data_IF_117632675395
#
_entry.id   IF_117632675395
#
_cell.length_a   1.000
_cell.length_b   1.000
_cell.length_c   1.000
_cell.angle_alpha   90.00
_cell.angle_beta   90.00
_cell.angle_gamma   90.00
#
_symmetry.space_group_name_H-M   'P 1'
#
loop_
_entity.id
_entity.type
_entity.pdbx_description
1 polymer ?
#
# COMPACT_ATOMS: atom_id res chain seq x y z
N UNK A 1 16.36 -2.76 -10.68
CA UNK A 1 15.47 -2.06 -10.13
C UNK A 1 16.05 -0.62 -9.65
N UNK A 2 15.72 1.10 -10.07
CA UNK A 2 16.47 1.65 -9.37
C UNK A 2 15.93 2.78 -8.70
N UNK A 3 16.28 3.54 -7.75
CA UNK A 3 15.19 4.80 -6.66
C UNK A 3 16.40 5.90 -6.68
N UNK A 4 16.34 7.09 -6.94
CA UNK A 4 17.19 8.07 -6.35
C UNK A 4 16.10 9.07 -5.67
N UNK A 5 16.39 8.91 -4.33
CA UNK A 5 14.99 10.25 -3.46
C UNK A 5 16.07 11.15 -3.43
N UNK A 6 15.76 12.71 -3.40
CA UNK A 6 16.49 13.35 -2.63
C UNK A 6 15.77 14.30 -1.65
N UNK A 7 15.83 15.06 -1.03
CA UNK A 7 15.61 15.88 -0.23
C UNK A 7 15.85 16.95 0.73
N UNK A 8 15.29 18.00 1.19
CA UNK A 8 15.64 18.73 2.10
C UNK A 8 14.69 19.43 2.49
N UNK A 9 15.24 19.73 4.00
CA UNK A 9 14.38 20.52 5.27
C UNK A 9 15.15 21.62 5.53
N UNK A 10 14.41 22.47 5.96
CA UNK A 10 14.95 23.74 6.81
C UNK A 10 13.62 24.36 8.08
N UNK A 11 14.31 24.36 9.11
CA UNK A 11 13.55 25.26 10.22
C UNK A 11 13.71 26.86 10.40
N UNK A 12 12.50 27.60 10.23
CA UNK A 12 12.60 28.98 10.41
C UNK A 12 11.59 29.56 11.53
N UNK A 13 11.92 30.11 12.76
CA UNK A 13 11.37 30.15 13.64
C UNK A 13 9.99 29.19 13.98
N UNK A 14 8.66 28.61 14.11
CA UNK A 14 8.44 27.84 14.66
C UNK A 14 7.41 27.24 13.31
N UNK A 15 7.87 26.83 12.23
CA UNK A 15 7.85 25.85 11.09
C UNK A 15 8.88 25.33 10.28
N UNK A 16 8.23 24.32 10.05
CA UNK A 16 9.55 23.61 9.31
C UNK A 16 9.34 23.66 7.48
N UNK A 17 10.02 23.76 7.02
CA UNK A 17 9.79 23.15 5.42
C UNK A 17 10.90 22.20 4.77
N UNK A 18 9.57 21.37 4.09
CA UNK A 18 10.48 19.95 3.96
C UNK A 18 10.21 19.64 2.50
N UNK A 19 11.02 19.32 1.69
CA UNK A 19 10.31 18.67 0.52
C UNK A 19 11.32 17.42 -0.17
N UNK A 20 11.07 16.38 -0.77
CA UNK A 20 11.11 15.10 -1.09
C UNK A 20 10.81 14.88 -2.59
N UNK A 21 11.81 14.66 -3.50
CA UNK A 21 11.58 14.04 -4.74
C UNK A 21 12.56 13.09 -5.32
N UNK A 22 11.54 11.67 -5.93
CA UNK A 22 11.58 11.13 -7.10
C UNK A 22 12.16 11.47 -7.99
N UNK A 23 13.43 11.30 -8.73
CA UNK A 23 14.25 11.75 -9.45
C UNK A 23 14.46 11.43 -10.33
N UNK A 24 14.98 9.55 -10.23
CA UNK A 24 14.97 8.51 -11.12
C UNK A 24 14.69 7.62 -10.48
N UNK A 25 13.59 6.44 -11.14
CA UNK A 25 12.80 5.09 -10.77
C UNK A 25 12.44 4.82 -11.83
N UNK A 26 12.43 3.32 -11.61
CA UNK A 26 12.50 2.21 -12.84
C UNK A 26 13.55 1.50 -13.38
N UNK A 27 13.22 0.75 -13.83
CA UNK A 27 13.90 -0.78 -14.62
C UNK A 27 15.17 -0.22 -15.25
N UNK A 28 16.42 -0.48 -15.43
CA UNK A 28 17.74 -0.03 -16.01
C UNK A 28 17.46 -1.29 -17.06
N UNK A 29 17.59 -2.43 -16.52
CA UNK A 29 17.53 -3.27 -17.61
C UNK A 29 17.16 -4.41 -16.97
N UNK A 30 16.89 -5.49 -17.80
CA UNK A 30 16.48 -7.39 -17.98
C UNK A 30 14.90 -7.30 -18.69
N UNK A 31 14.48 -8.13 -18.20
CA UNK A 31 12.72 -8.19 -19.00
C UNK A 31 11.95 -7.15 -18.70
N UNK A 32 11.20 -6.89 -19.50
CA UNK A 32 9.23 -5.86 -19.30
C UNK A 32 8.06 -6.73 -20.19
N UNK A 33 7.57 -5.76 -19.58
CA UNK A 33 6.33 -6.47 -19.81
C UNK A 33 6.28 -6.61 -21.19
N UNK A 34 5.60 -7.17 -22.51
CA UNK A 34 5.31 -7.77 -23.79
C UNK A 34 3.48 -7.42 -23.50
N UNK A 35 2.87 -5.98 -22.66
CA UNK A 35 1.61 -5.88 -22.89
C UNK A 35 1.47 -5.17 -23.39
N UNK A 36 0.47 -4.76 -24.40
CA UNK A 36 0.60 -3.26 -24.90
C UNK A 36 -0.91 -2.84 -24.45
N UNK A 37 -0.16 -1.38 -23.00
CA UNK A 37 -1.13 -1.03 -22.60
C UNK A 37 -0.41 0.29 -21.50
N UNK A 38 -0.77 1.25 -21.41
CA UNK A 38 -0.11 2.51 -20.68
C UNK A 38 -0.90 2.50 -19.53
N UNK A 39 -1.53 1.46 -19.19
CA UNK A 39 -2.61 1.87 -17.64
C UNK A 39 -1.79 0.70 -16.31
N UNK A 40 -0.46 0.30 -16.75
CA UNK A 40 0.45 -0.07 -15.88
C UNK A 40 1.31 1.71 -14.98
N UNK A 41 0.90 1.72 -13.79
CA UNK A 41 1.31 2.87 -13.22
C UNK A 41 3.33 2.74 -12.86
N UNK A 42 3.24 1.77 -12.78
CA UNK A 42 4.47 0.98 -12.34
C UNK A 42 5.28 1.06 -13.59
N UNK A 43 4.74 1.00 -14.73
CA UNK A 43 5.60 0.88 -16.27
C UNK A 43 6.90 -0.03 -16.33
N UNK A 44 5.98 -1.37 -16.07
CA UNK A 44 7.10 -2.36 -16.56
C UNK A 44 6.89 -2.70 -17.49
N UNK A 45 6.45 -2.12 -18.48
CA UNK A 45 6.31 -1.93 -20.03
C UNK A 45 8.00 -1.33 -20.72
N UNK A 46 8.20 -0.37 -20.00
CA UNK A 46 9.48 0.24 -20.46
C UNK A 46 10.75 -0.36 -19.29
N UNK A 47 12.29 -0.19 -19.89
CA UNK A 47 13.17 0.56 -19.07
C UNK A 47 13.34 2.12 -18.99
N UNK A 48 12.58 2.45 -17.82
CA UNK A 48 12.53 3.57 -17.13
C UNK A 48 13.13 4.79 -16.27
N UNK A 49 14.32 3.73 -16.39
CA UNK A 49 15.11 4.58 -14.64
C UNK A 49 15.26 5.75 -15.13
N UNK A 50 15.97 6.44 -16.34
CA UNK A 50 16.47 7.65 -16.38
C UNK A 50 15.61 8.42 -16.92
N UNK A 51 14.56 8.59 -17.10
CA UNK A 51 13.26 9.19 -17.57
C UNK A 51 12.99 10.25 -16.80
N UNK A 52 12.54 11.51 -17.31
CA UNK A 52 12.01 13.13 -16.48
C UNK A 52 10.37 12.51 -16.17
N UNK A 53 9.70 11.14 -16.65
CA UNK A 53 8.99 11.01 -15.85
C UNK A 53 8.62 10.48 -14.61
N UNK A 54 10.41 9.87 -14.25
CA UNK A 54 10.17 9.19 -12.76
C UNK A 54 10.64 10.76 -11.55
N UNK A 55 10.81 12.04 -12.38
CA UNK A 55 10.64 13.03 -11.68
C UNK A 55 10.21 13.55 -10.87
N UNK A 56 9.05 13.28 -9.99
CA UNK A 56 7.90 13.37 -9.09
C UNK A 56 8.14 13.73 -8.09
N UNK A 57 7.32 15.01 -7.60
CA UNK A 57 7.74 15.76 -6.01
C UNK A 57 6.94 14.37 -4.93
N UNK A 58 6.91 14.20 -4.15
CA UNK A 58 6.63 13.72 -3.18
C UNK A 58 6.21 14.57 -1.74
N UNK A 59 6.91 15.09 -1.65
CA UNK A 59 6.67 16.21 -0.46
C UNK A 59 7.07 18.01 -0.51
N UNK A 60 6.16 19.07 -0.48
CA UNK A 60 6.43 19.99 -0.43
C UNK A 60 5.44 20.80 0.75
N UNK A 61 6.07 20.25 2.03
CA UNK A 61 4.76 21.27 2.90
C UNK A 61 5.91 21.95 3.51
N UNK A 62 4.72 22.44 4.40
CA UNK A 62 5.25 23.67 5.55
C UNK A 62 4.31 23.00 7.14
N UNK A 63 5.33 22.61 8.31
CA UNK A 63 4.83 22.49 9.01
C UNK A 63 5.03 23.09 10.28
N UNK A 64 4.32 23.62 11.54
CA UNK A 64 4.55 24.24 12.61
C UNK A 64 4.26 24.15 13.59
N UNK A 65 4.01 24.90 14.29
CA UNK A 65 3.21 25.02 15.51
C UNK A 65 3.29 26.21 16.25
N UNK A 66 3.01 27.11 15.37
CA UNK A 66 2.82 28.91 15.77
C UNK A 66 2.62 29.17 17.03
N UNK A 67 1.59 28.31 17.88
CA UNK A 67 0.88 28.91 19.18
C UNK A 67 1.15 28.10 20.36
N UNK A 68 2.46 26.94 19.65
CA UNK A 68 2.89 25.92 20.64
C UNK A 68 1.47 24.59 20.81
N UNK A 69 0.64 25.06 20.84
CA UNK A 69 -0.80 24.10 21.22
C UNK A 69 -1.50 22.73 20.00
N UNK A 70 -0.92 23.61 18.42
CA UNK A 70 -1.39 22.82 17.57
C UNK A 70 -0.29 22.51 16.88
N UNK A 71 -0.15 21.69 16.04
CA UNK A 71 0.41 21.39 14.73
C UNK A 71 -0.42 21.58 13.56
N UNK A 72 0.37 22.61 12.97
CA UNK A 72 -0.55 22.65 11.55
C UNK A 72 0.61 22.39 10.26
N UNK A 73 0.32 21.21 9.41
CA UNK A 73 0.86 20.89 8.26
C UNK A 73 0.03 21.67 6.80
N UNK A 74 0.96 22.32 5.82
CA UNK A 74 0.25 22.00 4.48
C UNK A 74 0.79 22.39 3.76
N UNK A 75 0.30 21.70 2.48
CA UNK A 75 1.26 21.43 1.33
C UNK A 75 1.03 19.85 0.50
N UNK A 76 1.63 19.12 -0.06
CA UNK A 76 2.31 18.25 -0.85
C UNK A 76 2.40 17.51 0.13
N UNK A 77 2.29 16.20 0.32
CA UNK A 77 2.70 15.15 1.14
C UNK A 77 2.07 13.93 0.93
N UNK A 78 2.89 12.76 1.53
CA UNK A 78 2.55 11.56 1.46
C UNK A 78 1.35 11.00 2.41
N UNK A 79 0.36 9.95 2.03
CA UNK A 79 -0.80 9.62 2.77
C UNK A 79 -0.54 8.24 3.23
N UNK A 80 -0.24 8.01 4.45
CA UNK A 80 0.21 6.77 5.26
C UNK A 80 -0.48 6.62 6.24
N UNK A 81 -0.61 5.24 6.81
CA UNK A 81 -1.42 4.59 7.88
C UNK A 81 -1.44 3.17 7.98
N UNK A 82 -1.20 3.13 9.63
CA UNK A 82 -1.34 1.71 10.17
C UNK A 82 0.20 0.95 9.21
N UNK A 83 0.37 -0.34 9.03
CA UNK A 83 0.66 -1.24 7.94
C UNK A 83 1.15 -0.42 6.52
N UNK A 84 0.02 0.07 6.23
CA UNK A 84 -0.41 0.83 4.67
C UNK A 84 -1.29 -0.27 3.68
N UNK A 85 -2.18 -0.54 4.80
CA UNK A 85 -3.68 -1.60 4.12
C UNK A 85 -4.33 -0.51 3.01
N UNK A 86 -5.09 1.30 3.59
CA UNK A 86 -5.58 1.44 2.65
C UNK A 86 -4.91 2.61 2.50
N UNK A 87 -3.81 3.53 2.90
CA UNK A 87 -3.10 4.40 2.46
C UNK A 87 -1.71 4.31 2.79
N UNK A 88 -0.78 3.87 1.55
CA UNK A 88 0.59 3.52 1.68
C UNK A 88 1.37 4.62 1.19
N UNK A 89 2.11 5.51 1.90
CA UNK A 89 3.11 6.33 0.98
C UNK A 89 4.10 6.47 0.98
N UNK A 90 4.14 4.58 0.49
CA UNK A 90 5.37 4.18 -0.44
C UNK A 90 6.78 4.41 0.11
N UNK A 91 6.78 4.59 1.58
CA UNK A 91 8.18 4.54 2.19
C UNK A 91 8.36 3.63 2.64
N UNK A 92 7.88 3.08 3.12
CA UNK A 92 7.95 1.60 3.88
C UNK A 92 9.10 0.84 3.16
N UNK A 93 10.02 -0.07 3.78
CA UNK A 93 10.74 -0.87 3.17
C UNK A 93 9.78 -2.12 3.61
N UNK A 94 9.52 -3.38 2.44
CA UNK A 94 8.74 -4.08 2.03
C UNK A 94 10.07 -5.30 2.28
N UNK A 95 9.37 -6.21 3.01
CA UNK A 95 10.07 -8.09 3.37
C UNK A 95 10.72 -8.64 2.34
N UNK A 96 10.07 -8.85 0.71
CA UNK A 96 10.38 -8.95 -0.51
C UNK A 96 9.72 -7.78 -1.83
N UNK A 97 10.57 -7.59 -2.65
CA UNK A 97 9.91 -6.86 -3.81
C UNK A 97 9.97 -5.06 -3.38
N UNK A 98 9.03 -4.50 -3.56
CA UNK A 98 9.42 -2.73 -4.22
C UNK A 98 8.44 -2.07 -3.87
N UNK A 99 8.39 -1.06 -3.50
CA UNK A 99 7.23 0.00 -3.09
C UNK A 99 7.37 1.28 -3.83
N UNK A 100 7.01 0.41 -5.30
CA UNK A 100 6.84 1.41 -6.28
C UNK A 100 5.23 2.53 -6.68
N UNK A 101 5.69 3.65 -6.09
CA UNK A 101 4.52 4.83 -5.83
C UNK A 101 4.60 5.19 -3.92
N UNK A 102 3.46 5.69 -4.38
CA UNK A 102 3.11 6.22 -2.94
C UNK A 102 1.99 7.18 -3.12
N UNK A 103 0.75 7.47 -2.11
CA UNK A 103 -0.69 7.85 -1.97
C UNK A 103 0.37 9.08 -2.01
N UNK A 104 -0.60 10.43 -2.72
CA UNK A 104 0.20 11.80 -2.78
C UNK A 104 -1.16 12.74 -2.57
N UNK A 105 -1.35 13.84 -1.30
CA UNK A 105 -2.21 14.51 -1.44
C UNK A 105 -2.07 16.11 -1.32
N UNK A 106 -2.28 17.44 -1.47
CA UNK A 106 -2.32 18.47 -0.88
C UNK A 106 -3.38 18.20 0.14
N UNK A 107 -2.61 18.16 1.29
CA UNK A 107 -3.16 18.14 2.36
C UNK A 107 -3.25 19.96 3.45
N UNK A 108 -4.48 20.32 3.49
CA UNK A 108 -4.23 20.67 4.83
C UNK A 108 -4.69 19.96 6.75
N UNK A 109 -3.40 19.99 7.37
CA UNK A 109 -3.93 19.07 8.58
C UNK A 109 -3.61 19.97 9.82
N UNK A 110 -4.60 19.86 10.78
CA UNK A 110 -4.34 20.52 12.39
C UNK A 110 -4.57 19.10 13.16
N UNK A 111 -3.36 19.28 14.11
CA UNK A 111 -3.20 18.06 14.87
C UNK A 111 -3.07 18.55 16.03
N UNK A 112 -3.45 18.21 17.64
CA UNK A 112 -3.43 18.24 18.33
C UNK A 112 -3.26 17.44 19.94
N UNK A 113 -2.96 17.61 20.55
CA UNK A 113 -3.15 16.33 21.84
C UNK A 113 -3.77 16.82 23.04
N UNK A 114 -4.79 16.77 23.13
CA UNK A 114 -5.75 17.29 24.16
C UNK A 114 -5.60 16.94 25.63
N UNK A 115 -4.79 16.23 25.56
CA UNK A 115 -4.47 15.31 27.29
C UNK A 115 -3.14 15.45 27.72
N UNK A 116 -2.60 16.71 26.88
CA UNK A 116 -1.11 16.92 27.37
C UNK A 116 -1.14 17.66 28.81
N UNK A 117 -1.92 18.30 28.87
CA UNK A 117 -1.78 19.29 29.82
C UNK A 117 -2.48 19.05 31.41
N UNK A 118 -3.17 17.86 31.44
CA UNK A 118 -4.09 17.07 32.42
C UNK A 118 -3.20 17.10 33.65
N UNK A 119 -1.75 17.10 33.49
CA UNK A 119 -1.22 16.79 35.03
C UNK A 119 -0.74 18.38 34.88
N UNK A 120 -1.18 19.33 34.83
CA UNK A 120 -0.71 20.77 34.99
C UNK A 120 -1.61 21.19 36.09
N UNK A 121 -2.42 21.18 35.90
CA UNK A 121 -3.72 21.96 36.53
C UNK A 121 -4.53 21.22 38.08
N UNK A 122 -3.37 20.10 38.54
CA UNK A 122 -4.13 19.36 39.86
C UNK A 122 -3.17 19.73 41.18
N UNK A 123 -1.58 20.10 40.57
CA UNK A 123 -0.68 20.50 42.02
C UNK A 123 0.01 21.52 41.88
N UNK A 124 -0.55 22.44 42.59
CA UNK A 124 0.59 23.44 43.10
C UNK A 124 1.40 22.78 43.63
N UNK A 125 2.63 21.96 43.02
CA UNK A 125 3.99 21.73 43.29
C UNK A 125 5.17 22.29 42.98
N UNK A 126 6.35 22.04 43.88
CA UNK A 126 7.62 22.75 43.54
C UNK A 126 8.07 22.11 42.16
N UNK A 127 8.86 22.83 41.23
CA UNK A 127 9.17 22.82 39.78
C UNK A 127 9.82 21.38 39.36
N UNK A 128 10.62 20.52 40.19
CA UNK A 128 11.08 19.30 39.99
C UNK A 128 10.53 18.14 40.80
N UNK A 129 9.36 18.47 41.41
CA UNK A 129 8.75 16.54 41.51
C UNK A 129 7.06 16.70 40.84
N UNK A 130 7.56 15.53 39.95
CA UNK A 130 6.23 14.69 39.02
C UNK A 130 5.57 15.45 38.41
N UNK A 131 5.97 16.66 37.33
CA UNK A 131 5.23 16.56 35.91
C UNK A 131 4.83 15.18 35.30
N UNK A 132 3.32 14.51 35.87
CA UNK A 132 3.22 13.37 35.41
C UNK A 132 3.28 13.32 33.68
N UNK A 133 3.82 12.27 33.16
CA UNK A 133 4.08 12.22 31.70
C UNK A 133 2.83 12.85 30.95
N UNK A 134 3.25 12.84 29.77
CA UNK A 134 1.21 13.92 29.02
C UNK A 134 0.87 12.46 28.67
N UNK A 135 -0.14 12.48 28.87
CA UNK A 135 -0.59 11.08 27.81
C UNK A 135 -0.87 11.22 26.01
N UNK A 136 0.08 10.76 26.07
CA UNK A 136 0.09 10.25 24.68
C UNK A 136 -0.69 10.38 23.68
N UNK A 137 -1.88 10.75 23.64
CA UNK A 137 -2.89 10.69 22.30
C UNK A 137 -2.69 11.83 22.05
N UNK A 138 -3.19 11.56 20.30
CA UNK A 138 -3.07 12.54 19.34
C UNK A 138 -4.62 12.88 18.71
N UNK A 139 -5.20 13.99 18.22
CA UNK A 139 -6.25 13.89 16.96
C UNK A 139 -6.32 14.74 15.99
N UNK A 140 -6.32 14.31 15.32
CA UNK A 140 -6.00 15.03 14.18
C UNK A 140 -7.14 15.24 12.89
N UNK A 141 -7.16 15.92 12.54
CA UNK A 141 -7.98 16.53 11.29
C UNK A 141 -7.62 17.13 10.20
N UNK A 142 -7.80 16.15 8.71
CA UNK A 142 -7.33 16.99 7.47
C UNK A 142 -7.91 17.28 6.20
N UNK A 143 -8.11 17.93 5.66
CA UNK A 143 -8.61 17.95 4.06
C UNK A 143 -7.66 18.06 3.08
N UNK A 144 -8.08 16.66 2.07
CA UNK A 144 -7.36 16.00 1.46
C UNK A 144 -7.34 16.67 0.06
N UNK A 145 -6.68 16.98 -0.95
CA UNK A 145 -7.12 16.92 -2.15
C UNK A 145 -6.18 15.84 -2.67
N UNK A 146 -6.80 14.93 -3.74
CA UNK A 146 -5.54 13.70 -3.80
C UNK A 146 -5.11 13.95 -5.11
N UNK A 147 -4.15 13.83 -5.17
CA UNK A 147 -2.56 13.86 -6.33
C UNK A 147 -3.20 12.80 -7.26
N UNK A 148 -2.75 11.95 -7.00
CA UNK A 148 -2.19 10.54 -7.07
C UNK A 148 -2.73 9.48 -5.89
N UNK A 149 -3.28 8.24 -6.50
CA UNK A 149 -3.45 7.07 -4.81
C UNK A 149 -4.34 6.22 -6.34
N UNK A 150 -4.58 4.70 -5.65
CA UNK A 150 -4.71 3.73 -6.37
C UNK A 150 -6.25 3.85 -7.03
N UNK A 151 -6.87 4.86 -6.70
CA UNK A 151 -8.19 4.99 -7.02
C UNK A 151 -8.46 6.24 -8.19
N UNK A 152 -7.54 7.36 -7.78
CA UNK A 152 -7.81 8.94 -8.47
C UNK A 152 -6.13 9.02 -8.98
N UNK A 153 -6.59 9.71 -10.10
CA UNK A 153 -5.22 10.50 -10.83
C UNK A 153 -5.35 11.92 -11.26
N UNK A 154 -5.21 12.96 -10.67
CA UNK A 154 -5.23 14.18 -11.00
C UNK A 154 -4.74 14.47 -12.56
N UNK A 155 -3.96 13.85 -12.77
CA UNK A 155 -3.02 14.24 -13.91
C UNK A 155 -4.14 13.15 -15.35
N UNK A 156 -4.50 12.46 -14.81
CA UNK A 156 -6.02 11.97 -15.79
C UNK A 156 -7.18 12.65 -15.88
N UNK A 157 -7.70 13.39 -15.71
CA UNK A 157 -8.41 14.82 -15.13
C UNK A 157 -9.62 14.51 -13.88
N UNK A 158 -9.28 13.07 -13.38
CA UNK A 158 -10.06 12.79 -12.16
C UNK A 158 -9.39 13.50 -10.78
N UNK A 159 -10.78 13.64 -10.00
CA UNK A 159 -10.84 14.83 -9.35
C UNK A 159 -11.61 13.89 -7.58
N UNK A 160 -10.76 13.84 -6.93
CA UNK A 160 -10.65 13.21 -5.50
C UNK A 160 -10.82 13.83 -4.39
N UNK A 161 -11.62 14.40 -3.47
CA UNK A 161 -11.28 15.03 -1.80
C UNK A 161 -11.53 13.80 -0.93
N UNK A 162 -11.16 14.73 0.38
CA UNK A 162 -10.98 14.11 1.24
C UNK A 162 -11.43 14.55 2.76
N UNK A 163 -12.02 14.24 3.46
CA UNK A 163 -11.86 14.66 4.98
C UNK A 163 -11.31 13.52 5.63
N UNK A 164 -10.37 13.81 6.16
CA UNK A 164 -9.92 12.95 7.34
C UNK A 164 -9.83 12.85 8.59
N UNK A 165 -10.24 12.21 9.87
CA UNK A 165 -10.54 12.18 11.21
C UNK A 165 -9.55 11.12 11.56
N UNK A 166 -8.23 11.16 12.43
CA UNK A 166 -7.47 9.86 12.91
C UNK A 166 -7.50 10.17 14.36
N UNK A 167 -7.81 9.41 15.27
CA UNK A 167 -7.31 9.45 16.55
C UNK A 167 -6.02 8.53 16.72
N UNK A 168 -4.76 8.65 17.47
CA UNK A 168 -3.81 7.89 17.78
C UNK A 168 -3.38 8.08 18.76
N UNK A 169 -2.75 6.85 20.00
CA UNK A 169 -1.90 6.88 20.94
C UNK A 169 -0.73 6.11 20.81
N UNK A 170 0.28 6.63 21.36
CA UNK A 170 1.76 5.87 20.91
C UNK A 170 2.65 6.23 22.23
N UNK A 171 2.56 4.94 23.31
CA UNK A 171 3.23 5.26 24.22
C UNK A 171 5.29 5.09 24.10
N UNK A 172 5.91 5.37 25.35
CA UNK A 172 7.18 5.07 25.60
C UNK A 172 7.03 3.22 25.28
N UNK A 173 6.42 2.47 25.85
CA UNK A 173 6.96 1.00 26.03
C UNK A 173 6.28 0.53 24.12
N UNK A 174 6.47 1.26 23.24
CA UNK A 174 5.90 1.65 22.08
C UNK A 174 4.98 0.58 21.37
N UNK A 175 3.91 0.58 22.20
CA UNK A 175 2.50 0.53 21.84
C UNK A 175 2.03 1.25 21.25
N UNK A 176 1.56 1.12 20.25
CA UNK A 176 0.46 2.18 18.83
C UNK A 176 -0.93 1.71 19.37
N UNK A 177 -1.71 2.55 19.08
CA UNK A 177 -3.54 1.90 18.39
C UNK A 177 -3.70 3.33 17.88
N UNK A 178 -4.67 3.40 17.03
CA UNK A 178 -4.64 4.16 16.03
C UNK A 178 -6.37 3.89 15.36
N UNK A 179 -7.12 5.31 15.25
CA UNK A 179 -8.28 4.81 14.27
C UNK A 179 -7.73 6.13 13.48
N UNK A 180 -8.47 5.46 12.02
CA UNK A 180 -8.40 6.44 10.78
C UNK A 180 -10.03 6.01 9.96
N UNK A 181 -10.29 7.80 9.87
CA UNK A 181 -12.39 7.81 9.13
C UNK A 181 -11.70 8.61 8.06
N UNK A 182 -11.89 7.82 6.95
CA UNK A 182 -12.01 9.09 5.79
C UNK A 182 -13.37 9.02 5.15
N UNK A 183 -14.18 10.18 4.77
CA UNK A 183 -15.33 10.51 3.64
C UNK A 183 -14.46 10.85 2.00
N UNK A 184 -14.87 10.44 1.47
CA UNK A 184 -14.05 10.37 0.09
C UNK A 184 -15.21 10.94 -1.40
N UNK A 185 -14.96 11.93 -1.54
CA UNK A 185 -16.35 12.34 -2.55
C UNK A 185 -15.09 12.50 -4.01
N UNK A 186 -15.44 11.64 -5.13
CA UNK A 186 -14.94 11.82 -6.61
C UNK A 186 -15.73 11.83 -7.87
N UNK A 187 -15.18 12.56 -8.62
CA UNK A 187 -15.39 12.86 -9.53
C UNK A 187 -14.52 12.22 -11.08
N UNK A 188 -15.14 11.29 -12.10
CA UNK A 188 -13.87 10.73 -12.97
C UNK A 188 -13.84 11.39 -13.93
N UNK A 189 -13.10 11.15 -14.70
CA UNK A 189 -12.35 11.78 -15.89
C UNK A 189 -13.51 12.37 -16.84
N UNK A 190 -14.37 11.86 -16.73
CA UNK A 190 -15.75 12.11 -18.07
C UNK A 190 -16.53 13.20 -17.04
N UNK A 191 -16.34 13.72 -15.76
CA UNK A 191 -16.92 14.25 -14.99
C UNK A 191 -18.41 14.19 -14.82
N UNK A 192 -18.98 12.78 -15.19
CA UNK A 192 -20.28 12.28 -15.03
C UNK A 192 -20.52 11.45 -13.88
N UNK A 193 -19.49 10.68 -13.71
CA UNK A 193 -19.47 9.30 -12.79
C UNK A 193 -18.77 9.75 -11.39
N UNK A 194 -19.46 9.56 -10.58
CA UNK A 194 -19.05 9.77 -9.68
C UNK A 194 -19.19 8.67 -8.18
N UNK A 195 -18.23 8.89 -7.14
CA UNK A 195 -17.91 8.07 -6.20
C UNK A 195 -18.18 9.21 -4.68
N UNK A 196 -18.62 8.11 -4.04
CA UNK A 196 -18.98 8.75 -2.42
C UNK A 196 -18.92 7.56 -2.01
N UNK A 197 -17.97 7.31 -0.62
CA UNK A 197 -17.37 6.09 0.62
C UNK A 197 -17.04 6.91 1.39
N UNK A 198 -17.35 6.03 2.72
CA UNK A 198 -16.30 5.53 4.16
C UNK A 198 -16.05 5.05 4.45
N UNK A 199 -14.84 5.18 5.14
CA UNK A 199 -13.55 4.19 5.18
C UNK A 199 -13.09 4.23 6.78
N UNK A 200 -13.89 3.22 7.52
CA UNK A 200 -13.22 3.34 9.14
C UNK A 200 -11.83 2.00 9.18
N UNK A 201 -10.83 2.76 9.58
CA UNK A 201 -9.25 1.95 9.53
C UNK A 201 -9.01 1.49 11.27
N UNK A 202 -8.71 0.85 11.59
CA UNK A 202 -8.63 0.14 13.21
C UNK A 202 -6.87 0.21 12.92
N UNK A 203 -6.07 0.81 13.84
CA UNK A 203 -4.36 -0.03 13.45
C UNK A 203 -4.11 -0.20 14.90
N UNK A 204 -3.09 -1.58 15.35
CA UNK A 204 -2.82 -1.33 16.42
C UNK A 204 -1.09 -2.13 16.19
N UNK A 205 -0.06 -1.63 17.05
CA UNK A 205 1.26 -2.41 17.54
C UNK A 205 1.79 -2.62 18.50
N UNK A 206 1.84 -3.85 19.37
CA UNK A 206 2.07 -4.09 20.82
C UNK A 206 3.15 -4.38 20.71
N UNK A 207 4.92 -4.33 21.25
CA UNK A 207 5.33 -5.06 21.56
C UNK A 207 5.41 -5.36 22.99
N UNK A 208 6.00 -7.24 22.67
CA UNK A 208 5.17 -8.63 24.07
C UNK A 208 6.31 -8.95 24.33
N UNK A 209 7.11 -8.85 25.59
CA UNK A 209 8.36 -9.68 26.13
C UNK A 209 8.11 -11.01 25.89
N UNK A 210 8.12 -12.09 25.22
CA UNK A 210 8.10 -13.82 25.63
C UNK A 210 9.01 -14.72 26.01
N UNK A 211 9.66 -14.46 27.44
CA UNK A 211 11.01 -15.19 27.70
C UNK A 211 11.89 -14.07 27.55
N UNK A 212 13.16 -14.62 26.62
CA UNK A 212 14.11 -13.61 26.55
C UNK A 212 13.68 -12.92 25.07
N UNK A 213 12.52 -13.65 24.05
CA UNK A 213 12.38 -12.89 22.63
C UNK A 213 11.80 -11.78 22.74
N UNK A 214 11.83 -10.81 22.00
CA UNK A 214 10.87 -9.53 21.40
C UNK A 214 9.93 -9.59 20.53
N UNK A 215 8.20 -9.98 20.58
CA UNK A 215 7.43 -10.28 19.78
C UNK A 215 6.30 -8.91 19.75
N UNK A 216 6.39 -8.72 18.33
CA UNK A 216 5.58 -7.28 17.89
C UNK A 216 4.48 -7.71 17.47
N UNK A 217 3.40 -7.70 17.54
CA UNK A 217 1.98 -7.79 16.92
C UNK A 217 1.39 -6.91 16.49
N UNK A 218 1.54 -6.45 15.45
CA UNK A 218 0.98 -5.44 14.62
C UNK A 218 -0.45 -5.68 13.56
N UNK A 219 -1.41 -5.38 13.72
CA UNK A 219 -2.27 -5.53 12.78
C UNK A 219 -3.26 -3.99 12.65
N UNK A 220 -4.05 -4.32 11.29
CA UNK A 220 -4.70 -3.23 10.75
C UNK A 220 -6.15 -4.48 9.87
N UNK A 221 -7.43 -3.18 10.63
CA UNK A 221 -8.46 -3.24 10.15
C UNK A 221 -9.41 -2.50 9.21
N UNK A 222 -10.13 -2.84 8.47
CA UNK A 222 -10.82 -2.10 7.90
C UNK A 222 -12.07 -1.97 7.17
N UNK A 223 -12.91 -1.35 6.76
CA UNK A 223 -14.25 -1.27 6.18
C UNK A 223 -14.26 -0.23 5.19
N UNK A 224 -14.97 -0.49 3.93
CA UNK A 224 -15.28 0.76 3.16
C UNK A 224 -17.55 0.65 2.52
N UNK A 225 -17.59 1.73 2.79
CA UNK A 225 -19.08 1.59 3.08
C UNK A 225 -19.87 3.20 1.48
N UNK A 226 -20.50 2.71 1.09
CA UNK A 226 -20.63 4.17 0.16
C UNK A 226 -21.50 3.94 -1.51
N UNK A 227 -21.26 4.45 -1.96
CA UNK A 227 -22.02 4.11 -3.49
C UNK A 227 -21.27 5.16 -4.69
N UNK A 228 -20.87 3.98 -5.91
CA UNK A 228 -20.03 4.39 -6.96
C UNK A 228 -21.04 4.40 -8.01
N UNK A 229 -20.68 5.51 -8.84
CA UNK A 229 -21.43 5.07 -10.51
C UNK A 229 -20.24 4.95 -11.71
N UNK A 230 -18.88 4.64 -11.24
CA UNK A 230 -17.61 4.31 -11.53
C UNK A 230 -17.62 3.18 -12.67
N UNK A 231 -18.20 2.31 -12.49
CA UNK A 231 -18.68 1.07 -12.83
C UNK A 231 -20.82 0.66 -13.14
N UNK A 232 -20.95 0.17 -13.73
CA UNK A 232 -22.20 -0.09 -13.54
C UNK A 232 -22.75 -1.34 -13.77
N UNK A 233 -23.70 -2.11 -13.46
CA UNK A 233 -23.89 -3.43 -13.92
C UNK A 233 -25.80 -3.06 -14.60
N UNK A 234 -26.27 -4.49 -15.36
CA UNK A 234 -27.11 -4.35 -15.90
C UNK A 234 -28.42 -4.01 -14.92
N UNK A 235 -28.26 -4.82 -13.56
CA UNK A 235 -29.27 -4.81 -12.55
C UNK A 235 -29.11 -3.71 -11.77
N UNK A 236 -27.89 -2.53 -11.41
CA UNK A 236 -27.94 -1.49 -11.57
C UNK A 236 -27.20 -0.29 -12.50
N UNK A 237 -28.10 0.53 -13.27
CA UNK A 237 -26.87 1.43 -14.40
C UNK A 237 -27.12 2.85 -13.90
N UNK A 238 -27.36 3.17 -12.55
CA UNK A 238 -27.31 4.53 -11.92
C UNK A 238 -25.95 4.33 -10.95
N UNK A 239 -26.38 3.73 -9.87
CA UNK A 239 -25.48 3.07 -9.03
C UNK A 239 -25.15 2.07 -7.89
N UNK A 240 -24.07 1.36 -7.82
CA UNK A 240 -23.80 0.23 -7.09
C UNK A 240 -23.22 0.55 -5.61
N UNK A 241 -23.73 0.04 -4.49
CA UNK A 241 -23.58 0.05 -3.22
C UNK A 241 -22.23 -0.39 -3.12
N UNK A 242 -21.18 0.66 -2.02
CA UNK A 242 -20.01 -0.50 -1.89
C UNK A 242 -19.80 -0.97 -0.09
N UNK A 243 -19.91 -2.30 -0.01
CA UNK A 243 -19.43 -2.77 1.33
C UNK A 243 -18.22 -3.54 0.91
N UNK A 244 -17.09 -2.95 1.44
CA UNK A 244 -16.21 -4.07 1.64
C UNK A 244 -15.51 -4.33 2.76
N UNK A 245 -14.70 -5.16 3.04
CA UNK A 245 -13.77 -5.17 4.30
C UNK A 245 -12.78 -6.24 4.41
N UNK A 246 -11.41 -5.57 5.14
CA UNK A 246 -10.07 -6.37 4.86
C UNK A 246 -9.57 -5.83 6.18
N UNK A 247 -8.84 -6.76 6.23
CA UNK A 247 -7.56 -7.01 7.38
C UNK A 247 -5.99 -7.30 7.14
N UNK A 248 -5.11 -6.89 7.88
CA UNK A 248 -3.94 -7.51 7.98
C UNK A 248 -3.60 -7.78 9.52
N UNK A 249 -1.95 -8.57 9.57
CA UNK A 249 -1.53 -8.72 10.75
C UNK A 249 -0.14 -9.35 10.11
N UNK A 250 0.70 -8.42 11.16
CA UNK A 250 1.92 -8.75 11.10
C UNK A 250 2.57 -8.89 12.24
N UNK A 251 3.25 -10.53 12.32
CA UNK A 251 3.91 -11.11 13.94
C UNK A 251 5.22 -10.82 13.26
N UNK A 252 6.15 -10.16 14.16
CA UNK A 252 7.78 -9.80 14.03
C UNK A 252 8.64 -10.96 15.66
N UNK A 253 9.06 -11.80 15.62
CA UNK A 253 9.71 -12.62 16.60
C UNK A 253 11.45 -11.79 16.48
N UNK A 254 11.60 -10.98 17.40
CA UNK A 254 13.35 -11.01 17.18
C UNK A 254 14.09 -11.71 18.17
N UNK A 255 15.01 -12.43 17.89
CA UNK A 255 16.43 -12.79 19.00
C UNK A 255 17.19 -11.96 19.35
N UNK A 256 17.37 -11.83 21.02
CA UNK A 256 18.37 -10.54 21.68
C UNK A 256 19.29 -10.02 20.75
N UNK A 257 19.74 -11.12 20.38
CA UNK A 257 21.20 -10.65 19.75
C UNK A 257 21.07 -10.32 18.19
N UNK A 258 19.95 -9.95 18.00
CA UNK A 258 19.36 -9.97 16.52
C UNK A 258 20.22 -10.63 15.44
N UNK A 259 20.36 -11.93 15.28
CA UNK A 259 20.76 -12.91 14.68
C UNK A 259 20.09 -13.64 13.84
N UNK A 260 18.67 -13.64 14.49
CA UNK A 260 17.47 -14.35 13.86
C UNK A 260 16.30 -13.12 14.32
N UNK A 261 15.71 -12.80 12.81
CA UNK A 261 14.42 -12.34 12.79
C UNK A 261 12.97 -13.32 12.33
N UNK A 262 12.19 -13.46 12.67
CA UNK A 262 11.19 -14.14 12.13
C UNK A 262 9.68 -13.39 11.79
N UNK A 263 9.29 -13.44 10.55
CA UNK A 263 8.12 -12.78 10.90
C UNK A 263 6.80 -13.84 10.01
N UNK A 264 5.31 -13.70 10.64
CA UNK A 264 4.51 -14.32 10.52
C UNK A 264 3.07 -13.02 10.12
N UNK A 265 3.43 -13.47 8.49
CA UNK A 265 2.30 -12.41 7.50
C UNK A 265 0.95 -12.88 7.84
N UNK A 266 -0.36 -12.24 7.76
CA UNK A 266 -1.51 -12.87 7.26
C UNK A 266 -2.30 -11.32 6.26
N UNK A 267 -3.40 -11.53 5.59
CA UNK A 267 -4.11 -10.56 5.20
C UNK A 267 -5.82 -11.49 4.87
N UNK A 268 -6.14 -10.72 4.91
CA UNK A 268 -8.06 -10.90 3.93
C UNK A 268 -8.12 -9.62 3.82
N UNK A 269 -8.83 -9.44 2.33
CA UNK A 269 -9.49 -8.56 1.61
C UNK A 269 -10.43 -9.35 1.02
N UNK A 270 -12.18 -8.64 0.99
CA UNK A 270 -13.30 -9.33 0.67
C UNK A 270 -13.17 -9.35 -0.90
N UNK A 271 -14.13 -10.47 -1.21
CA UNK A 271 -14.11 -10.43 -2.59
C UNK A 271 -15.49 -10.62 -3.03
N UNK A 272 -15.90 -10.48 -4.41
CA UNK A 272 -17.55 -10.27 -5.38
C UNK A 272 -17.42 -11.82 -5.61
N UNK A 273 -18.51 -12.66 -5.18
CA UNK A 273 -18.91 -13.44 -6.05
C UNK A 273 -19.80 -13.41 -6.94
N UNK A 274 -20.60 -12.01 -6.96
CA UNK A 274 -21.48 -11.68 -7.41
C UNK A 274 -21.35 -10.44 -8.40
N UNK A 275 -20.19 -10.30 -9.29
CA UNK A 275 -20.73 -8.65 -9.91
C UNK A 275 -21.19 -8.26 -10.63
N UNK A 276 -22.43 -8.96 -10.83
CA UNK A 276 -23.71 -8.56 -11.44
C UNK A 276 -24.96 -7.99 -10.72
N UNK A 277 -24.88 -7.79 -9.12
CA UNK A 277 -25.65 -7.68 -8.52
C UNK A 277 -25.65 -5.87 -8.41
N UNK A 278 -25.95 -5.57 -7.60
CA UNK A 278 -25.80 -4.16 -7.31
C UNK A 278 -25.29 -4.17 -6.06
N UNK A 279 -24.46 -4.54 -5.62
CA UNK A 279 -23.60 -4.29 -4.62
C UNK A 279 -21.86 -4.40 -5.61
N UNK A 280 -20.86 -3.73 -5.02
CA UNK A 280 -19.07 -4.17 -5.02
C UNK A 280 -18.57 -4.08 -3.98
N UNK A 281 -18.48 -5.61 -3.85
CA UNK A 281 -17.96 -6.33 -2.27
C UNK A 281 -16.35 -6.57 -2.46
N UNK A 282 -15.62 -6.08 -3.52
CA UNK A 282 -14.08 -6.51 -3.57
C UNK A 282 -13.11 -5.18 -3.33
N UNK A 283 -12.36 -5.99 -2.34
CA UNK A 283 -11.35 -4.93 -1.66
C UNK A 283 -10.24 -5.40 -2.25
N UNK A 284 -9.53 -3.75 -2.41
CA UNK A 284 -8.15 -3.98 -2.93
C UNK A 284 -7.32 -3.55 -1.71
N UNK A 285 -6.19 -3.67 -1.88
CA UNK A 285 -4.98 -2.69 -0.28
C UNK A 285 -4.59 -2.16 -1.47
N UNK A 286 -3.99 -0.80 -1.13
CA UNK A 286 -2.70 0.08 -1.68
C UNK A 286 -1.80 -0.89 -2.51
N UNK A 287 -1.80 -0.47 -3.29
CA UNK A 287 -0.26 -0.99 -4.53
C UNK A 287 1.09 -1.69 -4.05
N UNK A 288 1.28 -0.41 -2.70
CA UNK A 288 2.21 -0.75 -1.71
C UNK A 288 2.50 -1.66 -0.56
N UNK A 289 1.07 -2.33 -0.65
CA UNK A 289 1.15 -3.64 0.53
C UNK A 289 1.72 -4.70 0.01
N UNK A 290 2.62 -4.95 -0.08
CA UNK A 290 3.56 -6.11 -0.68
C UNK A 290 3.13 -7.23 -0.46
N UNK A 291 2.61 -8.45 -1.27
CA UNK A 291 2.54 -9.84 -0.56
C UNK A 291 3.40 -10.85 -1.32
N UNK A 292 4.45 -10.61 -1.27
CA UNK A 292 5.70 -11.56 -1.83
C UNK A 292 6.05 -10.91 -2.79
N UNK A 293 6.73 -11.22 -3.90
CA UNK A 293 7.11 -10.49 -5.00
C UNK A 293 7.10 -10.86 -6.44
N UNK A 294 6.00 -11.79 -6.32
CA UNK A 294 5.65 -12.26 -8.00
C UNK A 294 3.85 -12.60 -8.02
N UNK A 295 3.45 -13.40 -6.79
CA UNK A 295 2.03 -13.71 -7.11
C UNK A 295 0.93 -12.57 -7.78
N UNK A 296 1.28 -11.43 -6.28
CA UNK A 296 0.30 -10.35 -6.94
C UNK A 296 0.83 -9.20 -8.02
N UNK A 297 2.00 -8.63 -7.44
CA UNK A 297 2.49 -8.19 -8.69
C UNK A 297 2.92 -8.27 -9.54
N UNK A 298 3.37 -9.23 -10.19
CA UNK A 298 3.91 -9.83 -11.45
C UNK A 298 2.85 -10.23 -12.51
N UNK A 299 2.07 -11.51 -10.93
CA UNK A 299 1.05 -12.66 -11.96
C UNK A 299 -0.11 -11.55 -11.74
N UNK A 300 -0.55 -11.37 -11.08
CA UNK A 300 -2.35 -10.71 -10.62
C UNK A 300 -2.29 -9.31 -11.76
N UNK A 301 -1.01 -8.48 -11.35
CA UNK A 301 -1.20 -7.13 -12.03
C UNK A 301 -0.75 -7.87 -13.57
N UNK A 302 -0.12 -8.52 -13.89
CA UNK A 302 -0.22 -8.97 -15.51
C UNK A 302 -1.21 -9.37 -16.36
N UNK A 303 -2.06 -10.12 -15.31
CA UNK A 303 -3.17 -10.56 -16.10
C UNK A 303 -4.41 -9.35 -15.72
N UNK A 304 -4.05 -7.99 -15.01
CA UNK A 304 -5.35 -7.11 -14.60
C UNK A 304 -5.06 -6.10 -15.78
N UNK A 305 -3.38 -5.68 -16.45
CA UNK A 305 -2.82 -5.20 -17.21
C UNK A 305 -3.24 -5.99 -18.65
N UNK A 306 -3.28 -7.24 -18.94
CA UNK A 306 -3.84 -7.95 -20.20
C UNK A 306 -5.31 -7.84 -20.65
N UNK A 307 -6.03 -7.64 -19.38
CA UNK A 307 -7.72 -7.50 -19.33
C UNK A 307 -7.57 -6.16 -19.72
N UNK A 308 -7.22 -5.07 -19.34
CA UNK A 308 -7.16 -3.57 -19.62
C UNK A 308 -7.24 -3.86 -21.14
N UNK A 309 -6.06 -4.45 -21.90
CA UNK A 309 -5.50 -4.16 -23.19
C UNK A 309 -6.50 -5.01 -24.31
N UNK A 310 -7.31 -6.09 -23.36
CA UNK A 310 -8.09 -7.18 -24.23
C UNK A 310 -9.46 -5.93 -24.36
N UNK A 311 -9.94 -5.58 -23.28
CA UNK A 311 -10.94 -5.11 -23.32
C UNK A 311 -11.04 -3.30 -24.25
N UNK A 312 -10.18 -3.24 -23.92
CA UNK A 312 -9.86 -2.04 -24.64
C UNK A 312 -9.63 -2.07 -26.49
N UNK A 313 -9.04 -3.06 -26.29
CA UNK A 313 -8.74 -3.71 -28.24
C UNK A 313 -10.78 -3.01 -28.60
N UNK A 314 -10.23 -2.62 -30.10
CA UNK A 314 -11.76 -2.19 -30.98
C UNK A 314 -11.53 -3.40 -31.75
N UNK A 315 -10.99 -4.38 -31.69
CA UNK A 315 -11.58 -5.92 -32.36
C UNK A 315 -12.28 -6.83 -31.60
N UNK A 316 -12.68 -6.36 -30.00
CA UNK A 316 -13.29 -6.99 -28.98
C UNK A 316 -14.55 -6.12 -28.71
N UNK A 317 -13.95 -4.72 -28.58
CA UNK A 317 -15.15 -3.62 -28.36
C UNK A 317 -15.33 -2.13 -29.14
N UNK A 318 -16.43 -1.89 -29.80
CA UNK A 318 -16.35 -0.74 -30.20
C UNK A 318 -15.72 0.57 -29.42
N UNK A 319 -16.32 0.46 -28.40
CA UNK A 319 -16.49 1.53 -26.91
C UNK A 319 -15.54 0.64 -25.44
N UNK A 320 -14.51 0.98 -25.13
CA UNK A 320 -14.23 0.57 -23.79
C UNK A 320 -15.18 0.83 -22.66
N UNK A 321 -15.72 0.11 -22.34
CA UNK A 321 -17.30 -0.16 -21.27
C UNK A 321 -16.46 0.83 -20.35
N UNK A 322 -17.10 1.26 -19.33
CA UNK A 322 -17.26 2.69 -18.51
C UNK A 322 -16.71 1.35 -17.22
N UNK A 323 -15.51 2.30 -16.47
CA UNK A 323 -14.85 2.33 -15.41
C UNK A 323 -13.52 1.04 -15.95
N UNK A 324 -13.39 0.66 -16.89
CA UNK A 324 -12.29 0.28 -17.44
C UNK A 324 -11.37 0.44 -17.13
N UNK A 325 -10.70 1.86 -16.56
CA UNK A 325 -9.54 2.47 -15.63
C UNK A 325 -9.26 1.82 -14.53
N UNK A 326 -10.37 1.28 -14.07
CA UNK A 326 -10.45 0.42 -12.39
C UNK A 326 -9.81 -1.13 -13.04
N UNK A 327 -9.06 -1.44 -13.72
CA UNK A 327 -9.13 -2.66 -14.06
C UNK A 327 -7.56 -3.32 -13.42
N UNK A 328 -7.18 -2.13 -14.53
CA UNK A 328 -5.39 -2.51 -13.70
C UNK A 328 -5.42 -1.91 -11.78
N UNK A 329 -4.86 -2.90 -10.84
CA UNK A 329 -4.71 -2.67 -9.83
C UNK A 329 -2.89 -2.39 -9.30
N UNK A 330 -2.51 -2.74 -10.05
CA UNK A 330 -1.13 -2.37 -10.41
C UNK A 330 -0.15 -3.41 -9.12
N UNK A 331 -1.08 -4.93 -9.31
CA UNK A 331 -1.12 -5.88 -8.45
C UNK A 331 -0.72 -5.59 -6.99
N UNK A 332 -2.28 -5.09 -6.99
CA UNK A 332 -2.49 -4.66 -5.51
C UNK A 332 -3.25 -6.26 -4.80
N UNK A 333 -3.06 -6.74 -3.51
CA UNK A 333 -3.32 -7.57 -2.40
C UNK A 333 -4.96 -6.95 -2.61
N UNK A 334 -5.87 -8.03 -3.25
CA UNK A 334 -7.61 -7.83 -3.01
C UNK A 334 -7.97 -9.50 -3.30
N UNK A 335 -9.09 -9.23 -3.67
CA UNK A 335 -9.96 -10.53 -3.12
C UNK A 335 -9.49 -11.93 -2.83
N UNK A 336 -8.70 -12.16 -1.79
CA UNK A 336 -7.61 -12.87 -1.30
C UNK A 336 -7.66 -13.37 0.31
N UNK A 337 -7.28 -13.85 0.61
CA UNK A 337 -6.52 -14.62 1.92
C UNK A 337 -5.25 -15.21 1.64
N UNK A 338 -4.18 -14.24 2.20
CA UNK A 338 -2.56 -14.87 2.58
C UNK A 338 -1.98 -15.27 3.57
N UNK A 339 -1.30 -16.12 4.07
CA UNK A 339 -0.30 -16.21 5.06
C UNK A 339 1.09 -16.25 4.50
N UNK A 340 2.40 -15.68 5.21
CA UNK A 340 3.12 -15.27 4.62
C UNK A 340 4.13 -15.35 5.86
N UNK A 341 4.69 -16.82 6.49
CA UNK A 341 6.13 -16.78 7.23
C UNK A 341 7.16 -16.47 6.55
N UNK A 342 8.01 -15.57 7.05
CA UNK A 342 9.54 -15.24 6.73
C UNK A 342 10.52 -15.41 7.83
N UNK A 343 11.44 -15.77 7.54
CA UNK A 343 12.79 -16.13 8.18
C UNK A 343 14.22 -15.04 8.03
N UNK A 344 14.55 -14.53 8.84
CA UNK A 344 15.53 -13.50 8.55
C UNK A 344 17.11 -14.39 9.70
N UNK A 345 18.34 -14.46 8.65
CA UNK A 345 19.19 -14.72 9.39
C UNK A 345 20.25 -13.69 9.10
N UNK A 346 21.21 -13.21 10.10
CA UNK A 346 22.01 -12.23 9.83
C UNK A 346 23.53 -12.95 10.19
N UNK A 347 23.89 -13.74 8.66
CA UNK A 347 25.26 -14.41 8.27
C UNK A 347 26.39 -13.33 9.04
N UNK A 348 26.66 -12.08 9.33
CA UNK A 348 27.34 -11.55 9.63
C UNK A 348 26.73 -9.99 10.03
N UNK A 349 27.45 -9.24 10.49
CA UNK A 349 26.37 -7.66 11.08
C UNK A 349 26.00 -6.83 9.79
N UNK A 350 26.85 -7.38 8.68
CA UNK A 350 26.28 -5.90 7.41
C UNK A 350 26.22 -7.03 6.29
N UNK A 351 25.27 -8.44 6.70
CA UNK A 351 25.01 -9.12 5.98
C UNK A 351 23.99 -10.13 6.29
N UNK A 352 22.76 -10.42 5.54
CA UNK A 352 21.94 -11.16 5.65
C UNK A 352 21.29 -12.02 4.61
N UNK A 353 20.36 -12.85 5.07
CA UNK A 353 19.58 -14.20 4.25
C UNK A 353 18.34 -14.04 4.57
N UNK A 354 17.61 -13.55 3.98
CA UNK A 354 16.34 -14.17 4.16
C UNK A 354 15.06 -15.16 2.88
N UNK A 355 14.31 -15.82 3.63
CA UNK A 355 12.75 -16.46 2.72
C UNK A 355 11.89 -16.39 3.45
N UNK A 356 10.94 -16.82 2.82
CA UNK A 356 10.02 -16.32 3.24
C UNK A 356 9.01 -16.99 1.53
N UNK A 357 7.60 -17.83 2.27
CA UNK A 357 6.52 -18.68 1.83
C UNK A 357 5.21 -17.54 1.88
N UNK A 358 4.47 -17.65 0.13
CA UNK A 358 3.16 -17.24 0.60
C UNK A 358 2.01 -18.00 0.38
N UNK A 359 1.36 -18.71 0.86
CA UNK A 359 0.30 -19.44 0.35
C UNK A 359 -1.11 -18.58 0.18
N UNK A 360 -1.65 -18.21 -0.81
CA UNK A 360 -2.94 -17.45 -1.25
C UNK A 360 -4.10 -17.88 -1.75
N UNK A 361 -5.18 -17.84 -1.06
CA UNK A 361 -6.60 -17.94 -1.53
C UNK A 361 -7.35 -17.02 -2.36
N UNK A 362 -8.46 -17.10 -2.73
CA UNK A 362 -8.99 -16.10 -3.36
C UNK A 362 -10.49 -16.14 -2.37
N UNK A 363 -11.66 -14.87 -1.89
CA UNK A 363 -12.12 -15.14 -1.22
C UNK A 363 -13.42 -15.01 -1.56
N UNK A 364 -13.58 -14.83 -3.34
CA UNK A 364 -14.58 -15.24 -4.22
C UNK A 364 -13.89 -16.24 -5.19
N UNK A 365 -14.95 -16.25 -6.26
CA UNK A 365 -14.19 -17.18 -7.13
C UNK A 365 -13.11 -16.46 -8.48
N UNK A 366 -12.16 -17.39 -8.53
CA UNK A 366 -11.26 -17.09 -9.43
C UNK A 366 -12.02 -16.82 -11.23
N UNK A 367 -11.72 -15.73 -11.27
CA UNK A 367 -12.35 -15.05 -12.73
C UNK A 367 -11.81 -13.95 -13.53
N UNK A 368 -11.57 -14.34 -14.73
CA UNK A 368 -11.09 -13.67 -15.53
C UNK A 368 -12.29 -12.55 -16.21
N UNK A 369 -11.88 -11.19 -15.78
CA UNK A 369 -13.51 -10.35 -16.11
C UNK A 369 -13.69 -10.48 -17.63
N UNK A 370 -13.03 -10.08 -18.59
CA UNK A 370 -13.22 -10.48 -19.76
C UNK A 370 -13.44 -12.44 -20.63
N UNK A 371 -12.93 -13.24 -20.03
CA UNK A 371 -13.25 -14.42 -20.64
C UNK A 371 -14.76 -14.94 -19.99
N UNK A 372 -14.55 -14.69 -18.96
CA UNK A 372 -16.22 -14.70 -17.91
C UNK A 372 -17.21 -13.85 -18.30
N UNK A 373 -17.20 -13.05 -19.00
CA UNK A 373 -17.92 -11.96 -19.85
C UNK A 373 -18.44 -12.94 -20.80
N UNK A 374 -17.06 -12.91 -21.98
CA UNK A 374 -17.59 -13.69 -23.15
C UNK A 374 -17.99 -15.30 -22.81
N UNK A 375 -17.99 -15.90 -22.02
CA UNK A 375 -18.60 -17.15 -21.95
C UNK A 375 -19.79 -16.87 -20.93
N UNK A 376 -20.84 -16.09 -20.84
CA UNK A 376 -21.80 -15.58 -20.23
C UNK A 376 -21.99 -16.03 -18.78
N UNK A 377 -20.85 -15.21 -18.18
CA UNK A 377 -20.82 -15.28 -16.81
C UNK A 377 -20.39 -16.99 -15.92
N UNK A 378 -20.15 -17.81 -17.21
CA UNK A 378 -19.41 -18.92 -16.47
C UNK A 378 -18.08 -18.18 -16.19
N UNK A 379 -17.19 -18.57 -15.04
CA UNK A 379 -15.90 -18.27 -13.82
C UNK A 379 -15.09 -19.53 -15.17
N UNK A 380 -14.18 -17.94 -15.97
CA UNK A 380 -13.12 -18.96 -16.65
C UNK A 380 -11.38 -17.99 -15.45
N UNK A 381 -10.51 -18.50 -16.32
CA UNK A 381 -8.93 -18.22 -15.82
C UNK A 381 -8.64 -16.91 -16.78
N UNK A 382 -7.92 -16.81 -16.64
CA UNK A 382 -6.73 -15.66 -17.74
C UNK A 382 -6.41 -16.65 -18.99
N UNK A 383 -6.61 -17.77 -19.15
CA UNK A 383 -6.52 -18.67 -20.35
C UNK A 383 -7.84 -19.16 -20.46
N UNK A 384 -8.82 -18.87 -20.63
CA UNK A 384 -10.25 -19.25 -20.93
C UNK A 384 -10.51 -20.83 -20.73
N UNK A 385 -9.94 -20.68 -19.18
CA UNK A 385 -10.61 -22.60 -18.89
C UNK A 385 -11.28 -22.14 -17.54
N UNK A 386 -12.52 -23.28 -17.42
CA UNK A 386 -13.16 -23.34 -16.25
C UNK A 386 -12.46 -23.03 -15.35
N UNK A 387 -13.23 -22.77 -13.95
CA UNK A 387 -12.74 -22.61 -13.02
C UNK A 387 -13.99 -22.61 -12.36
N UNK A 388 -13.36 -23.77 -11.02
CA UNK A 388 -14.29 -23.79 -9.69
C UNK A 388 -13.71 -24.20 -8.22
N UNK A 389 -12.32 -23.39 -7.95
CA UNK A 389 -11.60 -23.07 -6.69
C UNK A 389 -11.00 -21.93 -6.25
N UNK A 390 -10.45 -21.64 -5.34
CA UNK A 390 -10.32 -20.82 -4.72
C UNK A 390 -8.57 -20.58 -4.51
N UNK A 391 -8.01 -21.57 -4.34
CA UNK A 391 -6.33 -21.25 -4.22
C UNK A 391 -6.26 -20.98 -5.71
N UNK A 392 -5.36 -19.73 -5.18
CA UNK A 392 -4.48 -19.08 -6.41
C UNK A 392 -2.95 -19.44 -6.20
N UNK A 393 -2.42 -20.29 -5.19
CA UNK A 393 -1.01 -20.42 -5.70
C UNK A 393 -0.09 -20.54 -4.29
N UNK A 394 0.86 -20.70 -4.70
CA UNK A 394 2.25 -20.73 -3.46
C UNK A 394 3.57 -19.63 -4.15
N UNK A 395 3.95 -19.02 -3.17
CA UNK A 395 5.19 -18.16 -3.93
C UNK A 395 6.84 -18.80 -2.22
N UNK A 396 7.74 -18.76 -3.50
CA UNK A 396 9.24 -19.28 -2.61
C UNK A 396 9.64 -17.98 -2.99
N UNK A 397 10.10 -16.73 -1.80
CA UNK A 397 10.78 -16.07 -2.11
C UNK A 397 12.42 -16.09 -1.10
N UNK A 398 13.40 -15.99 -1.19
CA UNK A 398 14.42 -15.59 -1.06
C UNK A 398 15.51 -14.42 -1.27
N UNK A 399 16.08 -13.59 -0.40
CA UNK A 399 17.24 -12.08 -0.54
C UNK A 399 18.45 -12.99 -0.05
N UNK A 400 19.30 -12.33 -0.52
CA UNK A 400 20.90 -12.25 -0.30
C UNK A 400 20.66 -10.68 0.06
N UNK A 401 21.03 -9.91 0.91
CA UNK A 401 21.31 -8.13 1.34
C UNK A 401 22.86 -7.72 2.04
N UNK A 402 22.93 -7.09 1.20
CA UNK A 402 24.37 -6.62 1.79
C UNK A 402 23.86 -5.23 2.97
N UNK A 403 24.38 -4.70 3.97
CA UNK A 403 24.19 -3.62 3.99
C UNK A 403 25.58 -3.29 5.66
N UNK A 404 26.34 -2.04 4.79
CA UNK A 404 27.39 -1.94 5.65
C UNK A 404 26.90 -1.33 6.99
N UNK A 405 27.37 -2.01 8.19
CA UNK A 405 27.30 -1.45 9.09
C UNK A 405 28.10 -0.46 9.68
N UNK A 406 29.00 0.12 9.26
CA UNK A 406 30.11 1.03 9.84
C UNK A 406 29.07 2.54 9.73
N UNK A 407 29.30 3.34 10.79
CA UNK A 407 28.02 4.65 10.81
C UNK A 407 29.38 5.84 10.31
N UNK A 408 30.43 5.45 9.76
CA UNK A 408 31.45 6.17 9.62
C UNK A 408 31.47 6.22 8.37
N UNK A 409 30.75 5.85 7.12
CA UNK A 409 30.34 5.99 6.13
C UNK A 409 29.56 6.86 5.89
N UNK A 410 29.87 7.77 5.26
CA UNK A 410 28.67 9.01 4.72
C UNK A 410 28.10 8.48 3.48
N UNK A 411 28.64 7.56 2.88
CA UNK A 411 27.69 7.08 1.94
C UNK A 411 27.35 5.40 1.93
N UNK A 412 26.31 4.96 2.43
CA UNK A 412 26.02 3.80 2.63
C UNK A 412 25.37 3.16 1.68
N UNK A 413 25.76 2.63 0.97
CA UNK A 413 25.68 1.74 -0.16
C UNK A 413 25.30 0.30 -0.06
N UNK A 414 23.85 0.00 0.39
CA UNK A 414 22.88 -1.40 0.80
C UNK A 414 22.57 -2.12 -1.01
N UNK A 415 23.15 -3.37 -0.93
CA UNK A 415 22.88 -4.38 -1.80
C UNK A 415 21.93 -5.47 -1.65
N UNK A 416 20.96 -5.63 -2.43
CA UNK A 416 19.79 -6.69 -2.23
C UNK A 416 19.79 -7.49 -3.45
N UNK A 417 19.99 -8.87 -3.31
CA UNK A 417 19.49 -9.85 -4.47
C UNK A 417 18.14 -10.72 -4.30
N UNK A 418 17.44 -10.70 -4.87
CA UNK A 418 16.42 -10.77 -4.05
C UNK A 418 15.64 -12.21 -5.61
N UNK A 419 15.36 -12.86 -5.28
CA UNK A 419 14.09 -13.96 -5.77
C UNK A 419 13.07 -14.37 -5.30
N UNK A 420 12.27 -14.27 -6.40
CA UNK A 420 10.69 -15.09 -6.43
C UNK A 420 9.91 -16.20 -7.48
N UNK A 421 9.58 -16.91 -6.62
CA UNK A 421 9.34 -18.36 -7.82
C UNK A 421 7.36 -18.44 -7.36
N UNK A 422 6.82 -18.23 -8.15
CA UNK A 422 5.51 -18.56 -8.12
C UNK A 422 4.93 -20.13 -8.53
N UNK A 423 4.30 -20.77 -7.99
CA UNK A 423 3.31 -21.84 -8.70
C UNK A 423 2.13 -21.73 -8.28
N UNK A 424 0.93 -21.57 -9.81
CA UNK A 424 -0.01 -21.14 -9.41
C UNK A 424 -0.98 -22.64 -9.66
N UNK A 425 -1.72 -22.24 -9.16
CA UNK A 425 -2.96 -23.21 -9.19
C UNK A 425 -3.82 -23.30 -10.52
N UNK A 426 -4.11 -24.55 -10.95
CA UNK A 426 -4.89 -24.71 -12.21
C UNK A 426 -6.39 -23.52 -12.42
N UNK A 427 -6.53 -22.84 -11.17
CA UNK A 427 -7.78 -22.11 -11.03
C UNK A 427 -7.05 -20.73 -11.78
N UNK A 428 -5.62 -20.51 -11.95
CA UNK A 428 -5.44 -19.47 -12.19
C UNK A 428 -4.54 -19.93 -13.28
N UNK A 429 -4.68 -20.96 -13.78
CA UNK A 429 -4.31 -21.26 -15.37
C UNK A 429 -3.03 -21.70 -15.08
N UNK A 430 -2.29 -21.95 -14.33
CA UNK A 430 -1.10 -23.63 -13.70
C UNK A 430 0.49 -22.51 -14.10
N UNK A 431 1.00 -23.76 -14.27
CA UNK A 431 2.72 -23.19 -14.23
C UNK A 431 2.96 -22.33 -13.40
N UNK A 432 4.66 -21.33 -13.97
CA UNK A 432 5.15 -21.29 -12.59
C UNK A 432 5.82 -19.89 -13.14
N UNK A 433 5.92 -18.89 -12.10
CA UNK A 433 6.20 -17.56 -12.85
C UNK A 433 7.58 -17.63 -11.77
N UNK A 434 8.53 -16.65 -12.40
CA UNK A 434 10.08 -16.25 -11.60
C UNK A 434 10.67 -14.91 -12.12
N UNK A 435 11.18 -13.89 -10.92
CA UNK A 435 11.19 -12.77 -10.74
C UNK A 435 12.89 -12.80 -10.24
N UNK A 436 14.30 -12.52 -10.53
CA UNK A 436 15.07 -11.96 -9.82
C UNK A 436 15.14 -10.51 -10.26
N UNK A 437 15.81 -10.31 -8.71
CA UNK A 437 15.91 -8.40 -8.72
C UNK A 437 17.37 -8.42 -8.22
N UNK A 438 17.47 -7.18 -8.59
CA UNK A 438 19.14 -6.68 -8.37
C UNK A 438 18.80 -5.48 -7.50
N UNK A 439 18.50 -4.94 -6.39
CA UNK A 439 18.02 -3.65 -5.82
C UNK A 439 19.47 -2.86 -5.43
N UNK A 440 20.20 -1.58 -5.85
CA UNK A 440 20.70 -1.11 -4.92
C UNK A 440 20.85 -0.05 -4.60
N UNK A 441 21.04 0.49 -3.37
CA UNK A 441 20.27 1.74 -2.89
C UNK A 441 21.74 2.58 -1.91
N UNK A 442 21.56 3.62 -2.04
CA UNK A 442 22.87 4.67 -1.30
C UNK A 442 22.31 5.67 -0.21
N UNK A 443 22.27 5.47 0.84
CA UNK A 443 21.97 6.39 1.77
C UNK A 443 22.84 7.40 1.92
N UNK A 444 22.60 8.96 2.13
CA UNK A 444 23.36 9.73 2.38
C UNK A 444 23.00 10.91 3.59
#
# INVERSE_FOLDING_TARGET
DQRLRAGFETKFAAWTFSTEWDLFAGQVAGDVWDIPTSADDRHRDQLGAFTLTGVMPRRISLRGKPAGLVDFEIGLVTSHWGLGVVANGGGSEPLFGRADGGDRVLRLRVSNSPFRYRNSLSTPGPPDSGRGEPFPFFVSLALDRVIVDDLAKWSAGQNAQQVVLSTFYADEEGRKLGSYFVYRGQVESDRTRVSHSFVADLYESIPVSVGTWNLTIASEAMVVLGATSRSTTYQSTEKLALSAGGAALALTFEEPRGVFTSHLRAGYASGDSNPDDRGVHSLDFDPNFDVGMVLFDEVRGSIDANTYAMVNDPSHSARAPDGVDAIPTEGAFGSAVYVQPVFEYKLKPWMYVRTGVVVAFATAPIAHRFNSFRAGGEARNHLDQPTSGTFIGTELDYALGFDPAPEEWVLRPQVGLQFGHAHLSQNLGGGAAHLGMLTTQVVW
#
